data_IF_539983166058
#
_entry.id   IF_539983166058
#
_cell.length_a   1.000
_cell.length_b   1.000
_cell.length_c   1.000
_cell.angle_alpha   90.00
_cell.angle_beta   90.00
_cell.angle_gamma   90.00
#
_symmetry.space_group_name_H-M   'P 1'
#
loop_
_entity.id
_entity.type
_entity.pdbx_description
1 polymer ?
#
# COMPACT_ATOMS: atom_id res chain seq x y z
N UNK A 1 0.59 -7.89 -0.29
CA UNK A 1 -0.48 -6.77 0.69
C UNK A 1 -0.94 -8.26 1.04
N UNK A 2 -0.94 -7.56 2.46
CA UNK A 2 -1.51 -9.01 3.51
C UNK A 2 -2.68 -8.18 4.57
N UNK A 3 -3.73 -8.76 4.50
CA UNK A 3 -4.88 -8.48 5.78
C UNK A 3 -4.72 -9.07 6.51
N UNK A 4 -4.00 -10.03 6.71
CA UNK A 4 -4.16 -10.83 8.20
C UNK A 4 -5.08 -12.22 7.72
N UNK A 5 -5.30 -12.57 6.47
CA UNK A 5 -5.65 -13.76 6.00
C UNK A 5 -5.36 -14.16 4.96
N UNK A 6 -5.39 -13.33 3.97
CA UNK A 6 -5.22 -13.46 2.59
C UNK A 6 -3.36 -12.87 1.88
N UNK A 7 -2.87 -13.10 1.41
CA UNK A 7 -1.65 -12.39 1.00
C UNK A 7 -1.19 -12.36 -0.73
N UNK A 8 -1.57 -11.15 -0.98
CA UNK A 8 -1.36 -10.81 -2.77
C UNK A 8 -0.30 -10.32 -2.97
N UNK A 9 0.38 -10.07 -4.08
CA UNK A 9 1.04 -9.18 -5.41
C UNK A 9 0.18 -8.24 -6.42
N UNK A 10 0.32 -7.59 -6.31
CA UNK A 10 -0.79 -6.51 -7.14
C UNK A 10 0.32 -5.91 -7.85
N UNK A 11 0.29 -5.90 -9.31
CA UNK A 11 1.56 -5.13 -10.24
C UNK A 11 0.24 -3.86 -10.86
N UNK A 12 0.59 -2.82 -10.59
CA UNK A 12 0.57 -1.47 -11.15
C UNK A 12 1.19 -1.01 -11.89
N UNK A 13 1.40 -1.60 -13.46
CA UNK A 13 1.87 -0.77 -14.83
C UNK A 13 1.28 0.00 -15.63
N UNK A 14 0.31 0.58 -15.60
CA UNK A 14 -0.66 1.45 -16.44
C UNK A 14 -0.91 2.53 -15.70
N UNK A 15 -0.64 4.08 -15.85
CA UNK A 15 -1.74 5.00 -15.23
C UNK A 15 -3.20 5.02 -15.00
N UNK A 16 -3.88 4.24 -15.32
CA UNK A 16 -5.28 4.13 -15.55
C UNK A 16 -5.48 3.00 -14.39
N UNK A 17 -4.83 2.37 -13.68
CA UNK A 17 -4.99 1.23 -12.75
C UNK A 17 -5.17 2.32 -11.17
N UNK A 18 -5.82 1.86 -10.55
CA UNK A 18 -5.45 2.64 -9.18
C UNK A 18 -6.06 1.60 -7.98
N UNK A 19 -4.96 1.33 -7.30
CA UNK A 19 -5.51 0.37 -6.38
C UNK A 19 -5.76 1.25 -5.10
N UNK A 20 -7.03 0.65 -4.17
CA UNK A 20 -7.25 1.03 -3.45
C UNK A 20 -7.26 0.15 -2.29
N UNK A 21 -6.38 0.56 -1.11
CA UNK A 21 -5.68 0.11 -0.03
C UNK A 21 -6.85 0.28 1.45
N UNK A 22 -7.53 -0.92 1.80
CA UNK A 22 -8.37 -0.32 2.79
C UNK A 22 -7.18 -0.41 4.36
N UNK A 23 -7.65 0.80 5.31
CA UNK A 23 -7.39 0.84 6.76
C UNK A 23 -6.70 -1.20 7.10
N UNK A 24 -5.66 -0.85 8.07
CA UNK A 24 -5.25 -1.84 8.59
C UNK A 24 -4.45 -2.87 7.41
N UNK A 25 -4.48 -3.02 6.63
CA UNK A 25 -3.43 -3.59 5.33
C UNK A 25 -2.51 -3.14 5.06
N UNK A 26 -1.79 -4.36 6.07
CA UNK A 26 0.11 -4.45 5.62
C UNK A 26 0.42 -4.54 4.30
N UNK A 27 1.41 -3.95 3.52
CA UNK A 27 1.74 -4.02 2.71
C UNK A 27 3.30 -3.19 2.01
N UNK A 28 4.32 -3.87 1.24
CA UNK A 28 5.09 -3.38 1.08
C UNK A 28 5.55 -2.84 -0.29
N UNK A 29 6.36 -2.25 -0.81
CA UNK A 29 6.25 -1.80 -2.15
C UNK A 29 7.48 -1.83 -2.69
N UNK A 30 7.55 -2.41 -4.17
CA UNK A 30 9.29 -2.47 -5.33
C UNK A 30 8.89 -1.32 -5.89
N UNK A 31 9.74 -0.58 -6.22
CA UNK A 31 9.69 0.29 -7.89
C UNK A 31 10.85 -0.61 -8.85
N UNK A 32 10.00 -0.01 -9.94
CA UNK A 32 11.10 -0.29 -11.42
C UNK A 32 11.81 1.10 -11.96
N UNK A 33 12.88 1.11 -12.46
CA UNK A 33 13.37 2.40 -13.05
C UNK A 33 12.45 3.28 -13.61
N UNK A 34 12.65 4.02 -13.29
CA UNK A 34 11.71 5.56 -13.61
C UNK A 34 9.98 5.39 -13.17
N UNK A 35 9.77 4.50 -12.17
CA UNK A 35 8.46 4.55 -11.53
C UNK A 35 8.39 6.09 -10.70
N UNK A 36 6.89 6.25 -11.69
CA UNK A 36 6.54 7.09 -10.18
C UNK A 36 4.76 6.54 -9.76
N UNK A 37 4.84 7.03 -8.60
CA UNK A 37 3.62 6.15 -7.84
C UNK A 37 3.17 7.49 -7.58
N UNK A 38 1.81 7.53 -7.31
CA UNK A 38 0.68 8.78 -6.70
C UNK A 38 -0.10 8.27 -5.48
N UNK A 39 0.15 8.66 -4.30
CA UNK A 39 -0.58 8.29 -3.09
C UNK A 39 -1.40 8.97 -2.56
N UNK A 40 -2.77 8.72 -2.51
CA UNK A 40 -3.99 9.62 -1.83
C UNK A 40 -3.91 9.10 -0.53
N UNK A 41 -4.26 9.68 0.21
CA UNK A 41 -4.96 9.62 1.64
C UNK A 41 -6.31 9.94 2.46
N UNK A 42 -7.47 9.48 2.79
CA UNK A 42 -8.13 10.08 3.06
C UNK A 42 -8.23 11.34 4.08
N UNK A 43 -7.07 10.65 5.02
CA UNK A 43 -6.74 11.92 6.37
C UNK A 43 -5.13 12.42 6.27
N UNK A 44 -5.15 13.59 6.60
CA UNK A 44 -3.54 14.22 7.17
C UNK A 44 -2.70 12.97 7.61
N UNK A 45 -1.51 13.20 7.72
CA UNK A 45 -0.31 12.67 8.25
C UNK A 45 -0.55 12.50 9.70
N UNK A 46 -0.53 11.42 10.50
CA UNK A 46 -0.59 11.25 11.72
C UNK A 46 0.63 9.95 12.07
N UNK A 47 1.76 10.65 13.02
CA UNK A 47 2.95 9.60 13.18
C UNK A 47 2.12 8.16 13.89
N UNK A 48 1.36 8.42 15.06
CA UNK A 48 0.76 8.04 16.00
C UNK A 48 0.04 6.66 15.20
N UNK A 49 -0.83 6.53 14.31
CA UNK A 49 -1.38 5.55 13.45
C UNK A 49 -0.87 4.93 12.44
N UNK A 50 0.69 4.98 12.77
CA UNK A 50 1.22 3.93 11.93
C UNK A 50 1.67 2.74 12.67
N UNK A 51 1.08 1.60 11.93
CA UNK A 51 1.65 -0.08 12.53
C UNK A 51 2.83 -0.55 12.01
N UNK A 52 4.02 -0.32 12.95
CA UNK A 52 5.50 -0.65 12.38
C UNK A 52 5.46 -1.78 12.39
N UNK A 53 4.93 -2.71 12.68
CA UNK A 53 4.87 -4.62 12.66
C UNK A 53 4.19 -5.30 11.95
N UNK A 54 4.94 -6.03 11.03
CA UNK A 54 3.91 -7.10 10.37
C UNK A 54 3.21 -7.92 11.17
N UNK A 55 2.27 -8.82 9.99
CA UNK A 55 1.29 -9.32 11.28
C UNK A 55 1.99 -10.88 10.96
N UNK A 56 1.88 -11.70 12.36
CA UNK A 56 2.29 -12.81 12.41
C UNK A 56 1.91 -14.32 11.25
#
# INVERSE_FOLDING_TARGET
>A
MNDGKESETIVLNKPSQCLVVEPEAWHTMTFGPGSMLLVMSSHSYDRSEYIDTPYE
#
